data_IF_817600357960
#
_entry.id   IF_817600357960
#
_cell.length_a   1.000
_cell.length_b   1.000
_cell.length_c   1.000
_cell.angle_alpha   90.00
_cell.angle_beta   90.00
_cell.angle_gamma   90.00
#
_symmetry.space_group_name_H-M   'P 1'
#
loop_
_entity.id
_entity.type
_entity.pdbx_description
1 polymer ?
#
# COMPACT_ATOMS: atom_id res chain seq x y z
N UNK A 1 14.78 38.51 10.69
CA UNK A 1 14.30 38.17 9.50
C UNK A 1 14.14 36.27 9.49
N UNK A 2 14.74 35.84 10.32
CA UNK A 2 14.94 33.92 10.44
C UNK A 2 15.33 33.81 11.96
N UNK A 3 14.24 33.89 12.98
CA UNK A 3 14.43 33.23 13.96
C UNK A 3 13.57 31.71 13.80
N UNK A 4 12.27 31.77 12.90
CA UNK A 4 11.37 30.88 12.71
C UNK A 4 11.42 29.71 11.89
N UNK A 5 12.87 29.56 10.87
CA UNK A 5 13.45 28.68 10.07
C UNK A 5 13.70 27.60 10.47
N UNK A 6 14.31 27.79 11.86
CA UNK A 6 14.84 26.38 12.63
C UNK A 6 13.81 25.54 12.96
N UNK A 7 12.45 26.36 13.19
CA UNK A 7 12.02 25.30 14.26
C UNK A 7 10.81 24.79 12.62
N UNK A 8 10.80 25.44 11.79
CA UNK A 8 10.40 25.06 10.51
C UNK A 8 10.91 23.58 9.95
N UNK A 9 12.48 23.76 10.22
CA UNK A 9 12.74 22.65 9.50
C UNK A 9 13.15 21.44 10.45
N UNK A 10 12.92 21.80 11.99
CA UNK A 10 12.91 20.67 12.80
C UNK A 10 11.02 19.77 12.89
N UNK A 11 10.16 20.54 12.57
CA UNK A 11 9.21 20.34 11.95
C UNK A 11 8.77 19.19 10.85
N UNK A 12 9.36 19.95 9.49
CA UNK A 12 9.60 18.94 8.79
C UNK A 12 10.55 17.51 8.81
N UNK A 13 11.75 17.81 9.48
CA UNK A 13 12.01 16.47 9.88
C UNK A 13 12.07 15.43 10.72
N UNK A 14 11.31 15.84 11.07
CA UNK A 14 10.00 14.47 12.62
C UNK A 14 9.14 14.23 11.54
N UNK A 15 8.39 14.85 10.77
CA UNK A 15 7.44 14.19 9.75
C UNK A 15 8.05 14.08 8.43
N UNK A 16 8.52 12.59 8.56
CA UNK A 16 8.94 11.72 7.26
C UNK A 16 8.07 11.40 6.25
N UNK A 17 7.74 12.51 5.14
CA UNK A 17 6.92 12.30 4.11
C UNK A 17 5.49 13.58 4.54
N UNK A 18 5.51 13.87 3.04
CA UNK A 18 4.57 15.28 3.10
C UNK A 18 3.23 14.43 3.50
N UNK A 19 2.79 13.26 3.29
CA UNK A 19 1.81 12.79 3.56
C UNK A 19 1.38 12.97 5.26
N UNK A 20 1.88 12.71 6.03
CA UNK A 20 1.90 12.56 7.42
C UNK A 20 1.63 14.66 7.68
N UNK A 21 2.35 15.34 7.01
CA UNK A 21 2.02 16.55 7.25
C UNK A 21 0.26 17.08 7.15
N UNK A 22 -0.11 17.11 5.90
CA UNK A 22 -1.15 17.10 5.31
C UNK A 22 -2.50 16.02 5.78
N UNK A 23 -2.37 14.96 6.29
CA UNK A 23 -3.11 14.09 7.04
C UNK A 23 -3.45 15.28 8.50
N UNK A 24 -2.08 15.10 9.04
CA UNK A 24 -2.22 16.37 10.72
C UNK A 24 -3.43 17.19 10.07
N UNK A 25 -3.12 18.43 9.19
CA UNK A 25 -3.61 19.54 9.09
C UNK A 25 -5.41 19.34 8.86
N UNK A 26 -5.35 18.10 8.10
CA UNK A 26 -6.94 18.14 7.53
C UNK A 26 -7.82 16.86 8.80
N UNK A 27 -7.04 16.32 9.70
CA UNK A 27 -7.33 15.77 11.29
C UNK A 27 -7.98 17.08 12.18
N UNK A 28 -7.06 18.42 12.31
CA UNK A 28 -7.26 18.97 13.10
C UNK A 28 -8.13 20.06 12.76
N UNK A 29 -8.72 19.85 11.63
CA UNK A 29 -9.79 20.73 10.98
C UNK A 29 -11.08 19.93 11.07
N UNK A 30 -10.67 18.71 11.81
CA UNK A 30 -12.47 17.55 11.28
C UNK A 30 -12.73 16.88 10.05
N UNK A 31 -12.10 17.06 9.07
CA UNK A 31 -12.88 16.97 7.97
C UNK A 31 -12.10 15.36 7.60
N UNK A 32 -11.60 14.41 8.37
CA UNK A 32 -11.15 13.54 8.18
C UNK A 32 -11.72 12.16 8.93
N UNK A 33 -12.39 11.72 7.92
CA UNK A 33 -13.20 10.16 8.64
C UNK A 33 -12.30 9.11 8.04
N UNK A 34 -11.91 8.66 9.04
CA UNK A 34 -11.04 7.34 8.87
C UNK A 34 -12.13 5.66 8.04
N UNK A 35 -11.50 5.56 6.86
CA UNK A 35 -12.17 4.06 6.85
C UNK A 35 -12.11 3.11 7.71
N UNK A 36 -13.01 2.56 8.35
CA UNK A 36 -13.34 0.86 9.10
C UNK A 36 -11.81 0.17 8.76
N UNK A 37 -11.07 -0.08 10.11
CA UNK A 37 -10.01 -1.11 10.20
C UNK A 37 -10.00 -2.58 8.82
N UNK A 38 -8.90 -2.85 8.39
CA UNK A 38 -9.13 -4.17 7.73
C UNK A 38 -9.46 -3.44 5.94
N UNK A 39 -10.02 -2.07 5.79
CA UNK A 39 -10.39 -1.93 4.61
C UNK A 39 -9.21 -1.40 3.68
N UNK A 40 -8.06 -1.24 4.38
CA UNK A 40 -7.12 -0.93 3.63
C UNK A 40 -5.61 -1.50 4.60
N UNK A 41 -5.63 -2.50 2.99
CA UNK A 41 -4.75 -3.73 3.61
C UNK A 41 -2.87 -3.56 2.94
N UNK A 42 -2.35 -3.74 3.20
CA UNK A 42 -0.46 -3.50 2.86
C UNK A 42 -0.41 -4.95 2.28
N UNK A 43 -0.26 -4.90 0.85
CA UNK A 43 0.37 -6.56 0.59
C UNK A 43 1.55 -7.10 0.98
N UNK A 44 2.52 -6.83 1.36
CA UNK A 44 3.62 -7.27 2.16
C UNK A 44 3.34 -7.83 3.30
N UNK A 45 2.15 -6.98 3.95
CA UNK A 45 2.18 -7.67 5.75
C UNK A 45 0.90 -8.06 5.72
N UNK A 46 0.05 -7.87 5.06
CA UNK A 46 -1.24 -8.63 5.28
C UNK A 46 -1.75 -10.05 4.12
N UNK A 47 -1.11 -9.63 3.00
CA UNK A 47 -1.12 -10.79 1.81
C UNK A 47 -0.50 -11.85 1.46
N UNK A 48 1.01 -11.29 2.01
CA UNK A 48 2.34 -12.11 1.66
C UNK A 48 1.94 -13.02 2.79
N UNK A 49 2.21 -14.71 3.18
CA UNK A 49 3.05 -15.47 4.10
C UNK A 49 3.90 -15.08 5.08
N UNK A 50 4.26 -14.87 5.89
CA UNK A 50 5.42 -14.82 6.69
C UNK A 50 7.23 -15.86 6.60
N UNK A 51 7.56 -15.25 6.26
CA UNK A 51 9.18 -16.13 5.97
C UNK A 51 9.56 -17.28 7.18
N UNK A 52 9.45 -18.44 6.69
CA UNK A 52 9.80 -18.57 4.68
C UNK A 52 8.80 -19.17 4.37
N UNK A 53 7.42 -19.67 5.34
CA UNK A 53 5.89 -19.99 4.57
C UNK A 53 5.76 -19.28 3.14
N UNK A 54 6.52 -17.76 2.77
CA UNK A 54 6.05 -16.94 1.66
C UNK A 54 6.35 -17.97 0.08
N UNK A 55 7.51 -19.03 0.38
CA UNK A 55 7.70 -19.84 -0.53
C UNK A 55 6.84 -21.04 -1.00
N UNK A 56 6.52 -21.54 0.05
CA UNK A 56 5.17 -22.71 -0.17
C UNK A 56 3.75 -21.94 -0.53
N UNK A 57 3.41 -20.93 0.14
CA UNK A 57 2.04 -20.60 -0.11
C UNK A 57 1.84 -19.72 -1.03
N UNK A 58 0.37 -19.08 -1.32
CA UNK A 58 0.39 -18.20 -2.30
C UNK A 58 0.00 -16.61 -1.19
N UNK A 59 -0.03 -15.44 -1.96
CA UNK A 59 -0.75 -14.48 -0.72
C UNK A 59 -1.89 -14.79 -1.40
N UNK A 60 -2.47 -13.85 -0.23
CA UNK A 60 -4.35 -14.27 -0.05
C UNK A 60 -4.69 -12.69 -0.17
N UNK A 61 -5.96 -12.66 -1.05
CA UNK A 61 -6.87 -11.23 -0.33
C UNK A 61 -7.20 -11.56 1.36
N UNK A 62 -7.67 -10.46 2.01
CA UNK A 62 -7.88 -10.41 3.53
C UNK A 62 -9.38 -10.10 3.43
N UNK A 63 -10.54 -10.86 4.02
CA UNK A 63 -11.69 -10.85 3.82
C UNK A 63 -12.07 -9.46 3.43
N UNK A 64 -11.96 -8.73 4.41
CA UNK A 64 -12.25 -7.27 4.68
C UNK A 64 -11.42 -6.04 4.10
N UNK A 65 -10.44 -6.59 3.01
CA UNK A 65 -9.51 -5.63 2.39
C UNK A 65 -10.66 -5.32 0.94
N UNK A 66 -10.73 -3.67 1.03
CA UNK A 66 -11.09 -3.00 -0.09
C UNK A 66 -10.25 -2.10 -1.13
N UNK A 67 -9.19 -1.64 -0.25
CA UNK A 67 -8.16 -1.15 -1.01
C UNK A 67 -6.64 -1.51 -0.54
N UNK A 68 -6.08 -2.62 -1.88
CA UNK A 68 -4.85 -3.16 -1.67
C UNK A 68 -3.74 -1.82 -1.85
N UNK A 69 -2.64 -1.92 -0.99
CA UNK A 69 -1.84 -1.23 -1.21
C UNK A 69 -0.49 -1.38 -1.41
N UNK A 70 0.33 -1.75 -2.68
CA UNK A 70 1.65 -2.21 -3.61
C UNK A 70 2.35 -0.94 -2.98
N UNK A 71 3.25 -0.89 -1.12
CA UNK A 71 3.79 0.16 -1.06
C UNK A 71 5.81 -0.90 -1.05
N UNK A 72 6.62 0.21 -1.51
CA UNK A 72 7.51 -0.46 -2.01
C UNK A 72 8.10 -1.72 -2.62
N UNK A 73 8.37 -2.62 -1.92
CA UNK A 73 8.65 -4.11 -2.71
C UNK A 73 7.43 -4.84 -2.26
N UNK A 74 6.73 -5.85 -2.64
CA UNK A 74 6.90 -5.67 -4.36
C UNK A 74 5.75 -4.63 -5.18
N UNK A 75 6.02 -4.68 -6.08
CA UNK A 75 5.12 -4.04 -6.71
C UNK A 75 3.81 -4.76 -7.36
N UNK A 76 3.13 -3.91 -7.80
CA UNK A 76 1.89 -5.18 -8.29
C UNK A 76 2.32 -6.20 -9.69
N UNK A 77 3.56 -5.83 -10.05
CA UNK A 77 3.46 -6.32 -11.75
C UNK A 77 4.19 -7.51 -11.18
N UNK A 78 5.52 -7.51 -9.88
CA UNK A 78 5.91 -8.44 -9.27
C UNK A 78 5.21 -9.67 -8.80
N UNK A 79 3.94 -9.06 -7.79
CA UNK A 79 3.22 -9.36 -7.74
C UNK A 79 2.34 -10.57 -8.02
N UNK A 80 1.88 -10.10 -9.17
CA UNK A 80 0.88 -11.44 -10.40
C UNK A 80 2.29 -12.18 -11.24
N UNK A 81 3.48 -11.54 -11.11
CA UNK A 81 4.37 -12.76 -11.96
C UNK A 81 4.98 -13.59 -10.59
N UNK A 82 4.69 -12.89 -9.59
CA UNK A 82 5.37 -14.11 -8.41
C UNK A 82 7.38 -13.94 -7.99
N UNK A 83 7.53 -12.66 -9.32
CA UNK A 83 9.16 -12.55 -8.76
C UNK A 83 9.34 -11.12 -8.02
N UNK A 84 10.10 -11.34 -7.26
CA UNK A 84 10.44 -10.37 -5.91
C UNK A 84 11.55 -9.80 -5.62
N UNK A 85 12.86 -8.90 -5.68
CA UNK A 85 13.83 -9.79 -5.28
C UNK A 85 14.28 -9.36 -3.92
N UNK A 86 13.35 -8.92 -2.83
CA UNK A 86 13.35 -9.40 -1.56
C UNK A 86 12.92 -10.60 -0.77
N UNK A 87 13.92 -11.19 -0.19
CA UNK A 87 13.64 -12.71 -0.01
C UNK A 87 12.69 -12.48 1.34
N UNK A 88 12.76 -11.72 2.37
CA UNK A 88 11.41 -11.58 3.25
C UNK A 88 9.79 -11.44 2.92
N UNK A 89 9.94 -10.97 1.70
CA UNK A 89 8.40 -10.24 0.87
C UNK A 89 8.66 -10.87 -0.50
N UNK A 90 9.24 -12.04 -0.43
CA UNK A 90 9.09 -13.01 -1.85
C UNK A 90 7.62 -13.53 -1.61
N UNK A 91 6.77 -13.52 -2.95
CA UNK A 91 5.60 -14.30 -2.99
C UNK A 91 5.13 -15.02 -3.99
N UNK A 92 4.51 -15.88 -4.63
CA UNK A 92 4.32 -16.94 -5.41
C UNK A 92 3.13 -15.64 -6.25
N UNK A 93 3.24 -16.19 -7.70
CA UNK A 93 2.26 -15.28 -8.28
C UNK A 93 0.41 -15.13 -7.72
N UNK A 94 0.11 -14.20 -7.13
CA UNK A 94 -1.33 -13.40 -6.52
C UNK A 94 -2.06 -13.51 -7.69
N UNK A 95 -2.56 -14.96 -7.86
CA UNK A 95 -3.91 -15.12 -8.77
C UNK A 95 -5.24 -13.93 -8.67
N UNK A 96 -5.53 -14.23 -7.69
CA UNK A 96 -6.42 -13.23 -6.86
C UNK A 96 -6.65 -11.59 -7.82
N UNK A 97 -5.26 -11.18 -7.87
CA UNK A 97 -5.22 -9.83 -8.52
C UNK A 97 -4.90 -9.52 -10.02
N UNK A 98 -4.83 -10.72 -10.52
CA UNK A 98 -5.31 -10.88 -12.32
C UNK A 98 -6.78 -10.90 -11.84
N UNK A 99 -7.81 -11.10 -11.45
CA UNK A 99 -8.59 -11.84 -11.90
C UNK A 99 -9.51 -10.36 -11.21
N UNK A 100 -9.19 -9.67 -9.91
CA UNK A 100 -9.62 -8.10 -9.91
C UNK A 100 -9.21 -6.81 -10.95
N UNK A 101 -7.82 -7.17 -11.78
CA UNK A 101 -7.28 -6.36 -12.23
C UNK A 101 -8.15 -6.38 -13.65
N UNK A 102 -8.47 -7.60 -14.55
CA UNK A 102 -8.78 -7.76 -15.80
C UNK A 102 -9.90 -7.75 -15.60
N UNK A 103 -10.82 -7.99 -14.35
CA UNK A 103 -12.51 -8.17 -14.51
C UNK A 103 -13.17 -6.50 -14.01
N UNK A 104 -12.56 -5.67 -13.97
CA UNK A 104 -12.61 -4.55 -13.45
C UNK A 104 -12.39 -3.12 -14.47
N UNK A 105 -11.65 -3.37 -15.36
CA UNK A 105 -11.18 -2.30 -16.63
C UNK A 105 -11.18 -3.17 -17.71
N UNK A 106 -11.62 -3.97 -17.98
CA UNK A 106 -11.64 -4.50 -19.84
C UNK A 106 -12.72 -3.99 -20.25
N UNK A 107 -13.77 -3.14 -19.64
CA UNK A 107 -14.98 -2.63 -20.07
C UNK A 107 -15.34 -1.27 -20.01
N UNK A 108 -14.40 -0.13 -19.92
CA UNK A 108 -14.49 0.99 -19.83
C UNK A 108 -12.93 2.17 -20.28
N UNK A 109 -11.93 1.50 -20.07
CA UNK A 109 -10.56 1.98 -20.86
C UNK A 109 -9.85 2.24 -21.93
N UNK A 110 -10.24 0.71 -23.02
CA UNK A 110 -9.88 0.92 -24.16
C UNK A 110 -10.31 1.87 -25.29
N UNK A 111 -9.56 2.71 -25.97
CA UNK A 111 -10.19 3.39 -27.08
C UNK A 111 -10.65 2.45 -28.08
N UNK A 112 -11.62 2.38 -28.53
CA UNK A 112 -12.49 1.64 -29.80
C UNK A 112 -11.58 1.99 -30.77
#
# INVERSE_FOLDING_TARGET
LFDGFGEYITGEMQWKGEQKYTSMTALAHGDLEYFPEGWICSFKRQSIPVFPLNFLRVPVLPDDCRVMCFHGTPKMEEALVGDCPKLRYRTRPAAWLRDLWLDANEKDWMPG
#
